data_IF_579191068514
#
_entry.id   IF_579191068514
#
_cell.length_a   1.000
_cell.length_b   1.000
_cell.length_c   1.000
_cell.angle_alpha   90.00
_cell.angle_beta   90.00
_cell.angle_gamma   90.00
#
_symmetry.space_group_name_H-M   'P 1'
#
loop_
_entity.id
_entity.type
_entity.pdbx_description
1 polymer ?
#
# COMPACT_ATOMS: atom_id res chain seq x y z
N UNK A 1 -14.94 -36.96 -24.75
CA UNK A 1 -15.07 -35.28 -24.76
C UNK A 1 -13.26 -35.09 -24.17
N UNK A 2 -12.93 -34.86 -25.19
CA UNK A 2 -11.25 -34.32 -25.03
C UNK A 2 -11.01 -32.86 -25.06
N UNK A 3 -10.60 -32.40 -23.63
CA UNK A 3 -10.41 -31.43 -22.85
C UNK A 3 -9.27 -30.61 -23.30
N UNK A 4 -9.29 -29.52 -24.67
CA UNK A 4 -7.97 -29.01 -25.26
C UNK A 4 -7.78 -28.23 -23.53
N UNK A 5 -6.08 -28.30 -23.77
CA UNK A 5 -5.28 -27.51 -23.18
C UNK A 5 -4.89 -25.89 -23.55
N UNK A 6 -5.29 -25.22 -22.97
CA UNK A 6 -5.11 -23.83 -23.43
C UNK A 6 -3.79 -23.24 -22.39
N UNK A 7 -3.26 -23.50 -24.37
CA UNK A 7 -1.41 -22.86 -24.29
C UNK A 7 -1.55 -21.50 -24.18
N UNK A 8 -0.50 -20.54 -23.00
CA UNK A 8 -0.74 -19.28 -23.07
C UNK A 8 0.74 -18.84 -24.21
N UNK A 9 0.70 -17.89 -24.73
CA UNK A 9 1.65 -17.70 -26.36
C UNK A 9 2.78 -17.09 -25.34
N UNK A 10 3.85 -17.57 -24.92
CA UNK A 10 4.96 -17.02 -25.12
C UNK A 10 5.42 -15.98 -25.92
N UNK A 11 4.84 -14.56 -25.74
CA UNK A 11 5.68 -13.70 -26.67
C UNK A 11 6.83 -12.92 -26.19
N UNK A 12 8.09 -13.24 -26.78
CA UNK A 12 8.96 -12.67 -26.44
C UNK A 12 8.93 -11.25 -26.74
N UNK A 13 8.67 -10.28 -25.42
CA UNK A 13 8.74 -9.03 -25.36
C UNK A 13 10.19 -8.17 -25.45
N UNK A 14 10.65 -7.89 -26.83
CA UNK A 14 11.73 -6.95 -26.93
C UNK A 14 11.91 -5.66 -25.50
N UNK A 15 12.89 -5.33 -25.57
CA UNK A 15 13.09 -4.16 -24.57
C UNK A 15 12.65 -3.22 -25.60
N UNK A 16 11.27 -2.58 -24.71
CA UNK A 16 11.21 -1.38 -24.66
C UNK A 16 11.90 0.00 -23.77
N UNK A 17 11.96 1.28 -23.75
CA UNK A 17 12.07 2.25 -22.97
C UNK A 17 11.96 2.17 -21.45
N UNK A 18 12.89 2.31 -20.47
CA UNK A 18 12.11 1.69 -19.21
C UNK A 18 11.59 3.11 -18.76
N UNK A 19 10.26 3.08 -18.77
CA UNK A 19 9.79 4.34 -18.03
C UNK A 19 10.47 4.24 -16.31
N UNK A 20 10.64 5.32 -16.59
CA UNK A 20 11.71 5.80 -15.31
C UNK A 20 10.38 5.31 -13.69
N UNK A 21 10.74 4.34 -12.80
CA UNK A 21 10.22 4.24 -11.31
C UNK A 21 8.96 4.91 -10.85
N UNK A 22 8.01 4.00 -11.28
CA UNK A 22 6.94 4.07 -10.37
C UNK A 22 7.63 4.24 -8.90
N UNK A 23 6.74 5.40 -7.95
CA UNK A 23 7.13 5.58 -6.95
C UNK A 23 6.61 4.66 -6.12
N UNK A 24 7.74 3.79 -6.12
CA UNK A 24 7.75 2.79 -4.61
C UNK A 24 6.87 3.19 -3.87
N UNK A 25 5.87 2.27 -3.11
CA UNK A 25 4.67 2.35 -2.27
C UNK A 25 5.44 2.94 -1.02
N UNK A 26 5.04 3.96 -0.91
CA UNK A 26 6.08 4.84 0.68
C UNK A 26 5.16 3.98 1.57
N UNK A 27 5.96 3.52 2.66
CA UNK A 27 5.55 2.56 3.59
C UNK A 27 4.57 3.28 4.39
N UNK A 28 3.29 3.03 4.04
CA UNK A 28 1.92 3.56 4.68
C UNK A 28 2.35 3.50 6.39
N UNK A 29 2.62 4.69 7.10
CA UNK A 29 2.46 4.69 8.66
C UNK A 29 0.96 4.89 9.17
N UNK A 30 0.39 4.45 9.98
CA UNK A 30 -0.60 4.47 10.56
C UNK A 30 -0.34 4.96 12.26
N UNK A 31 -1.78 5.55 12.71
CA UNK A 31 -1.60 6.15 13.97
C UNK A 31 -2.62 5.33 14.76
N UNK A 32 -2.35 4.94 15.96
CA UNK A 32 -3.32 4.30 16.87
C UNK A 32 -4.26 5.30 17.18
N UNK A 33 -5.89 5.10 17.45
CA UNK A 33 -6.83 6.15 17.98
C UNK A 33 -6.68 6.43 19.00
N UNK A 34 -6.23 5.78 20.15
CA UNK A 34 -6.23 5.67 21.39
C UNK A 34 -4.74 5.51 22.14
N UNK A 35 -3.75 5.50 21.55
CA UNK A 35 -2.93 5.43 22.45
C UNK A 35 -1.16 6.49 21.46
N UNK A 36 -1.87 6.84 20.12
CA UNK A 36 -1.55 8.01 19.16
C UNK A 36 0.00 7.21 18.86
N UNK A 37 0.11 6.16 18.83
CA UNK A 37 1.70 5.57 18.20
C UNK A 37 1.58 5.20 16.99
N UNK A 38 2.91 5.64 16.56
CA UNK A 38 2.37 5.11 15.09
C UNK A 38 3.66 3.75 15.29
N UNK A 39 2.44 2.95 13.90
CA UNK A 39 2.74 1.69 13.09
C UNK A 39 3.93 1.41 12.33
N UNK A 40 4.79 1.63 12.07
CA UNK A 40 5.46 2.47 10.76
C UNK A 40 5.93 0.65 9.77
N UNK A 41 5.80 -0.47 10.50
CA UNK A 41 5.30 -1.75 9.24
C UNK A 41 4.18 -1.76 8.67
N UNK A 42 4.43 -2.12 7.76
CA UNK A 42 3.37 -2.98 6.87
C UNK A 42 2.68 -4.32 7.62
N UNK A 43 1.88 -4.33 8.05
CA UNK A 43 1.54 -5.17 9.33
C UNK A 43 0.93 -6.54 8.48
N UNK A 44 1.72 -7.06 7.88
CA UNK A 44 1.32 -8.21 6.68
C UNK A 44 0.52 -8.98 7.78
N UNK A 45 -0.38 -8.34 8.28
CA UNK A 45 -0.98 -9.46 8.92
C UNK A 45 -2.80 -9.16 8.66
N UNK A 46 -3.46 -10.61 8.36
CA UNK A 46 -5.18 -9.80 8.30
C UNK A 46 -5.84 -9.01 9.35
N UNK A 47 -5.15 -8.65 10.31
CA UNK A 47 -5.72 -8.05 11.60
C UNK A 47 -5.21 -6.63 12.23
N UNK A 48 -5.31 -5.77 11.28
CA UNK A 48 -5.09 -4.42 11.91
C UNK A 48 -5.17 -4.08 13.04
N UNK A 49 -4.04 -4.16 13.89
CA UNK A 49 -4.22 -4.19 15.58
C UNK A 49 -3.41 -3.57 15.86
N UNK A 50 -3.58 -2.43 16.62
CA UNK A 50 -2.84 -1.77 18.06
C UNK A 50 -1.54 -3.11 19.00
N UNK A 51 -0.49 -3.13 18.93
CA UNK A 51 0.76 -3.88 19.66
C UNK A 51 0.68 -3.63 20.98
N UNK A 52 0.50 -2.29 21.97
CA UNK A 52 0.57 -1.60 23.15
C UNK A 52 -1.03 -1.84 23.32
N UNK A 53 -1.98 -1.46 23.08
CA UNK A 53 -3.74 -1.59 23.19
C UNK A 53 -4.51 -1.78 23.14
N UNK A 54 -4.26 -2.76 22.00
CA UNK A 54 -5.07 -3.98 21.68
C UNK A 54 -6.40 -3.47 20.45
N UNK A 55 -6.33 -2.44 20.22
CA UNK A 55 -7.41 -1.18 19.58
C UNK A 55 -7.65 -1.78 17.91
N UNK A 56 -8.41 -1.74 17.51
CA UNK A 56 -8.40 -1.75 15.89
C UNK A 56 -8.51 -0.55 15.10
N UNK A 57 -8.74 0.45 15.88
CA UNK A 57 -8.89 1.53 15.14
C UNK A 57 -7.64 2.15 15.08
N UNK A 58 -7.04 2.14 13.61
CA UNK A 58 -5.74 2.83 13.43
C UNK A 58 -6.29 4.35 12.24
N UNK A 59 -5.70 5.14 12.28
CA UNK A 59 -5.51 6.72 11.78
C UNK A 59 -4.87 6.38 10.59
N UNK A 60 -4.73 6.67 9.53
CA UNK A 60 -3.24 6.92 8.32
C UNK A 60 -2.72 8.70 8.93
N UNK A 61 -1.74 8.21 8.78
CA UNK A 61 -0.70 9.55 8.96
C UNK A 61 -1.22 10.83 7.79
N UNK A 62 -1.01 11.75 8.44
CA UNK A 62 -0.99 13.24 7.38
C UNK A 62 -0.16 13.19 6.60
N UNK A 63 -0.35 13.29 5.15
CA UNK A 63 0.32 13.59 4.02
C UNK A 63 1.83 14.40 4.47
N UNK A 64 3.01 14.75 4.04
CA UNK A 64 3.69 15.50 4.53
C UNK A 64 3.45 16.36 3.75
N UNK A 65 2.92 16.08 2.02
CA UNK A 65 2.85 17.50 1.01
C UNK A 65 2.05 18.80 1.75
N UNK A 66 2.03 19.57 1.39
CA UNK A 66 1.63 20.92 1.81
C UNK A 66 0.31 21.14 1.27
N UNK A 67 -0.34 21.27 1.38
CA UNK A 67 -1.77 21.61 0.94
C UNK A 67 -2.70 23.17 0.83
N UNK A 68 -2.73 23.58 -0.19
CA UNK A 68 -3.26 25.03 -0.45
C UNK A 68 -4.78 25.11 -0.48
N UNK A 69 -5.52 25.83 0.38
CA UNK A 69 -6.82 25.80 0.84
C UNK A 69 -7.46 27.43 0.33
N UNK A 70 -8.54 27.53 -0.28
CA UNK A 70 -9.13 28.89 -0.49
C UNK A 70 -10.09 28.92 0.28
N UNK A 71 -9.79 30.74 0.86
CA UNK A 71 -10.48 31.49 1.93
C UNK A 71 -12.20 31.68 1.79
N UNK A 72 -13.00 30.69 1.64
CA UNK A 72 -14.16 31.05 1.14
C UNK A 72 -14.90 30.58 2.10
#
# INVERSE_FOLDING_TARGET
>A
MSREEYQIPTGDLGSGPKFDTAPQPSRLSYICGDCGLKSSQHQTVPFLRCKECGCRILYKERTKRMVQFEAR
#
